data_IF_514733509409
#
_entry.id   IF_514733509409
#
_cell.length_a   1.000
_cell.length_b   1.000
_cell.length_c   1.000
_cell.angle_alpha   90.00
_cell.angle_beta   90.00
_cell.angle_gamma   90.00
#
_symmetry.space_group_name_H-M   'P 1'
#
loop_
_entity.id
_entity.type
_entity.pdbx_description
1 polymer ?
#
# COMPACT_ATOMS: atom_id res chain seq x y z
N UNK A 1 10.08 -18.48 -9.12
CA UNK A 1 10.98 -17.21 -8.59
C UNK A 1 10.08 -16.85 -7.78
N UNK A 2 11.03 -16.34 -6.35
CA UNK A 2 10.23 -15.61 -4.81
C UNK A 2 10.68 -14.11 -5.59
N UNK A 3 9.55 -13.54 -4.50
CA UNK A 3 9.63 -12.17 -4.09
C UNK A 3 9.14 -11.78 -3.16
N UNK A 4 9.65 -10.28 -2.58
CA UNK A 4 9.22 -10.29 -1.19
C UNK A 4 8.12 -8.77 -1.58
N UNK A 5 7.15 -8.32 -1.20
CA UNK A 5 6.03 -7.54 -1.90
C UNK A 5 5.45 -6.72 -0.21
N UNK A 6 5.28 -5.25 -0.43
CA UNK A 6 4.62 -4.63 0.97
C UNK A 6 2.86 -4.81 0.03
N UNK A 7 2.56 -5.52 -0.54
CA UNK A 7 1.04 -5.42 -1.35
C UNK A 7 0.30 -6.52 -1.31
N UNK A 8 -0.69 -7.30 -1.68
CA UNK A 8 -1.34 -8.47 -2.11
C UNK A 8 -1.41 -8.12 -3.41
N UNK A 9 -1.42 -9.52 -3.98
CA UNK A 9 -1.36 -9.51 -5.70
C UNK A 9 -2.84 -9.71 -6.18
N UNK A 10 -2.53 -9.71 -7.47
CA UNK A 10 -4.23 -9.69 -8.19
C UNK A 10 -4.91 -10.83 -7.58
N UNK A 11 -4.66 -11.86 -7.14
CA UNK A 11 -5.35 -12.65 -7.20
C UNK A 11 -5.74 -12.82 -5.08
N UNK A 12 -5.42 -12.16 -4.57
CA UNK A 12 -5.98 -11.95 -3.04
C UNK A 12 -6.94 -10.68 -2.93
N UNK A 13 -7.15 -10.86 -1.77
CA UNK A 13 -8.23 -10.34 -1.05
C UNK A 13 -8.01 -9.30 -0.12
N UNK A 14 -8.61 -8.38 -0.12
CA UNK A 14 -8.00 -7.14 1.02
C UNK A 14 -8.32 -5.16 0.88
N UNK A 15 -8.99 -4.61 1.27
CA UNK A 15 -9.10 -3.22 1.43
C UNK A 15 -8.62 -2.52 0.38
N UNK A 16 -7.15 -2.75 0.16
CA UNK A 16 -6.60 -2.08 -0.82
C UNK A 16 -6.19 -2.49 -2.25
N UNK A 17 -6.26 -3.78 -1.88
CA UNK A 17 -6.37 -4.43 -3.45
C UNK A 17 -7.80 -5.06 -3.95
N UNK A 18 -8.98 -4.37 -3.19
CA UNK A 18 -10.10 -4.52 -3.66
C UNK A 18 -10.28 -3.24 -4.34
N UNK A 19 -10.21 -2.06 -3.31
CA UNK A 19 -10.31 -0.79 -3.79
C UNK A 19 -9.08 -0.23 -5.31
N UNK A 20 -8.06 -0.80 -5.48
CA UNK A 20 -7.20 -0.63 -6.36
C UNK A 20 -8.01 -1.49 -7.74
N UNK A 21 -8.66 -2.91 -7.88
CA UNK A 21 -9.30 -3.19 -8.63
C UNK A 21 -10.43 -2.62 -9.10
N UNK A 22 -11.07 -2.10 -7.90
CA UNK A 22 -12.51 -1.03 -8.66
C UNK A 22 -11.96 0.30 -8.98
N UNK A 23 -10.69 0.60 -8.69
CA UNK A 23 -10.58 2.32 -9.26
C UNK A 23 -9.78 1.67 -10.67
N UNK A 24 -9.54 0.63 -11.16
CA UNK A 24 -8.89 0.28 -12.07
C UNK A 24 -10.23 -0.22 -13.23
N UNK A 25 -10.90 -0.52 -12.70
CA UNK A 25 -12.15 -1.28 -13.50
C UNK A 25 -13.00 -0.03 -13.68
N UNK A 26 -13.39 1.11 -12.88
CA UNK A 26 -14.06 1.79 -13.24
C UNK A 26 -13.42 2.78 -13.82
N UNK A 27 -12.23 3.18 -13.88
CA UNK A 27 -11.14 3.70 -15.08
C UNK A 27 -10.75 3.08 -16.52
N UNK A 28 -10.39 1.83 -16.56
CA UNK A 28 -10.57 1.32 -17.93
C UNK A 28 -11.28 -0.22 -17.81
N UNK A 29 -12.16 -0.06 -17.88
CA UNK A 29 -13.40 -0.95 -18.11
C UNK A 29 -12.58 -1.93 -18.97
N UNK A 30 -12.09 -1.75 -20.42
CA UNK A 30 -11.74 -2.25 -21.36
C UNK A 30 -10.34 -3.00 -21.35
N UNK A 31 -9.64 -2.68 -20.60
CA UNK A 31 -7.93 -2.65 -20.58
C UNK A 31 -7.67 -3.28 -19.09
N UNK A 32 -8.57 -3.60 -18.34
CA UNK A 32 -8.45 -3.99 -16.84
C UNK A 32 -7.68 -4.93 -16.72
N UNK A 33 -7.73 -6.05 -17.23
CA UNK A 33 -7.42 -7.47 -17.17
C UNK A 33 -6.00 -7.54 -18.00
N UNK A 34 -5.87 -6.42 -19.15
CA UNK A 34 -4.35 -6.30 -19.90
C UNK A 34 -3.78 -5.64 -19.10
N UNK A 35 -3.85 -4.84 -18.08
CA UNK A 35 -2.92 -3.93 -16.60
C UNK A 35 -3.01 -5.26 -15.79
N UNK A 36 -3.79 -6.23 -15.55
CA UNK A 36 -3.34 -6.83 -14.56
C UNK A 36 -2.34 -8.12 -14.80
N UNK A 37 -3.01 -8.42 -15.98
CA UNK A 37 -1.70 -9.55 -16.69
C UNK A 37 -0.39 -9.32 -16.41
N UNK A 38 0.01 -7.38 -17.02
CA UNK A 38 0.93 -6.45 -17.08
C UNK A 38 1.71 -6.17 -15.98
N UNK A 39 1.41 -6.30 -14.62
CA UNK A 39 2.22 -6.58 -13.66
C UNK A 39 1.60 -5.42 -12.22
N UNK A 40 2.51 -5.14 -12.29
CA UNK A 40 2.38 -3.95 -10.49
C UNK A 40 2.13 -2.99 -10.45
N UNK A 41 1.68 -2.16 -11.74
CA UNK A 41 1.60 -0.94 -12.22
C UNK A 41 0.15 0.41 -11.92
N UNK A 42 -0.53 -0.40 -11.49
CA UNK A 42 -1.81 -0.39 -10.06
C UNK A 42 -1.62 -0.90 -9.17
N UNK A 43 -0.99 -1.50 -8.69
CA UNK A 43 -1.02 -1.62 -7.61
C UNK A 43 -0.22 -0.78 -6.40
N UNK A 44 0.61 -0.11 -7.34
CA UNK A 44 0.92 1.21 -6.74
C UNK A 44 0.15 2.29 -5.96
N UNK A 45 -0.81 1.75 -6.66
CA UNK A 45 -2.46 2.56 -5.68
C UNK A 45 -2.34 3.08 -4.06
N UNK A 46 -1.75 1.38 -3.62
CA UNK A 46 -1.49 1.88 -2.07
C UNK A 46 -0.17 2.71 -1.51
N UNK A 47 0.17 3.48 -2.73
CA UNK A 47 1.26 4.58 -1.88
C UNK A 47 0.28 5.81 -1.89
N UNK A 48 -0.30 6.10 -3.14
CA UNK A 48 -1.20 7.17 -3.37
C UNK A 48 -2.15 7.09 -2.31
N UNK A 49 -2.89 6.11 -2.11
CA UNK A 49 -4.01 6.08 -0.66
C UNK A 49 -3.39 6.50 0.38
N UNK A 50 -1.77 6.09 0.86
CA UNK A 50 -1.18 6.53 2.15
C UNK A 50 -0.85 7.97 1.82
N UNK A 51 -0.46 8.54 1.04
CA UNK A 51 -0.44 9.88 1.09
C UNK A 51 -1.63 10.72 1.01
N UNK A 52 -2.29 10.11 0.45
CA UNK A 52 -4.15 10.69 -0.03
C UNK A 52 -4.45 11.38 1.95
N UNK A 53 -4.33 10.22 2.43
CA UNK A 53 -4.97 9.60 3.56
C UNK A 53 -4.02 10.78 5.11
N UNK A 54 -2.54 10.71 4.86
CA UNK A 54 -1.87 11.82 5.79
C UNK A 54 -2.07 13.11 5.66
N UNK A 55 -2.61 13.71 4.00
CA UNK A 55 -2.61 15.16 4.01
C UNK A 55 -4.40 14.89 4.39
N UNK A 56 -5.30 14.13 4.17
CA UNK A 56 -6.50 14.57 4.61
C UNK A 56 -6.47 14.60 6.43
N UNK A 57 -5.84 13.64 7.10
CA UNK A 57 -5.34 13.60 8.79
C UNK A 57 -4.93 14.81 9.19
N UNK A 58 -4.06 15.58 8.16
CA UNK A 58 -3.14 16.99 8.61
C UNK A 58 -4.06 17.91 8.19
N UNK A 59 -4.57 18.42 7.30
CA UNK A 59 -5.52 19.07 7.22
C UNK A 59 -7.03 18.64 8.25
N UNK A 60 -7.43 17.86 8.27
CA UNK A 60 -8.25 17.50 9.25
C UNK A 60 -8.26 17.70 10.50
N UNK A 61 -6.71 17.91 11.11
CA UNK A 61 -6.18 18.51 12.58
C UNK A 61 -5.67 19.81 12.31
N UNK A 62 -5.72 20.58 11.42
CA UNK A 62 -5.23 22.44 11.81
C UNK A 62 -6.22 23.33 10.69
N UNK A 63 -7.32 21.96 10.27
CA UNK A 63 -8.56 23.09 9.35
C UNK A 63 -7.73 23.35 7.78
N UNK A 64 -8.38 23.54 6.81
CA UNK A 64 -8.30 23.43 5.22
C UNK A 64 -7.20 24.33 4.87
N UNK A 65 -7.93 25.74 6.16
CA UNK A 65 -7.13 27.06 5.65
C UNK A 65 -5.69 27.29 6.67
N UNK A 66 -5.22 26.43 7.13
CA UNK A 66 -4.23 26.80 7.84
C UNK A 66 -3.45 25.22 7.49
N UNK A 67 -3.40 24.57 6.26
CA UNK A 67 -2.69 23.35 6.00
C UNK A 67 -1.05 23.83 5.21
N UNK A 68 -0.28 23.55 5.99
CA UNK A 68 0.64 23.76 5.28
C UNK A 68 1.79 22.15 5.27
N UNK A 69 3.42 22.75 5.36
CA UNK A 69 4.46 21.82 5.52
C UNK A 69 4.70 21.04 6.28
N UNK A 70 4.53 22.07 7.60
CA UNK A 70 5.32 21.85 8.83
C UNK A 70 3.79 21.50 9.56
N UNK A 71 2.55 21.98 9.50
CA UNK A 71 1.39 20.71 9.69
C UNK A 71 1.67 19.30 9.49
N UNK A 72 1.29 19.27 8.14
CA UNK A 72 1.88 17.65 7.81
C UNK A 72 3.10 16.93 7.77
N UNK A 73 4.21 18.09 8.29
CA UNK A 73 5.32 17.20 8.93
C UNK A 73 5.38 17.13 10.17
N UNK A 74 4.41 17.22 11.34
CA UNK A 74 4.01 17.44 12.45
C UNK A 74 3.03 16.09 12.58
N UNK A 75 1.92 15.79 11.64
CA UNK A 75 0.78 14.85 11.20
C UNK A 75 2.04 13.78 10.89
N UNK A 76 2.82 13.63 10.26
CA UNK A 76 3.79 12.71 9.86
C UNK A 76 4.43 12.17 11.02
N UNK A 77 4.83 12.67 12.40
CA UNK A 77 5.75 12.14 13.16
C UNK A 77 5.23 10.92 14.30
N UNK A 78 3.24 10.93 14.16
CA UNK A 78 2.69 10.42 14.66
C UNK A 78 1.78 9.17 14.02
N UNK A 79 2.39 9.38 12.49
CA UNK A 79 1.26 8.88 11.71
C UNK A 79 1.50 7.28 11.76
N UNK A 80 -0.24 6.66 11.65
CA UNK A 80 0.28 4.88 11.35
C UNK A 80 -1.38 4.73 10.54
N UNK A 81 -1.26 3.83 9.97
CA UNK A 81 -1.95 3.38 9.03
C UNK A 81 -2.37 1.55 9.37
N UNK A 82 -3.42 1.11 9.99
CA UNK A 82 -4.05 -0.06 9.96
C UNK A 82 -4.82 -1.01 9.09
N UNK A 83 -4.28 -1.53 8.88
CA UNK A 83 -5.47 -1.92 6.92
C UNK A 83 -5.46 -3.50 7.55
N UNK A 84 -6.35 -3.86 7.01
CA UNK A 84 -6.75 -6.06 7.14
C UNK A 84 -6.11 -6.14 8.50
N UNK A 85 -5.84 -5.58 9.78
CA UNK A 85 -5.53 -6.18 10.66
C UNK A 85 -4.33 -5.96 11.17
N UNK A 86 -3.75 -5.21 10.05
CA UNK A 86 -2.01 -4.93 10.07
C UNK A 86 -1.40 -3.52 10.32
N UNK A 87 -0.62 -2.65 10.99
CA UNK A 87 -0.53 -1.76 10.97
C UNK A 87 0.82 -1.68 9.53
N UNK A 88 0.10 -1.52 8.49
CA UNK A 88 0.71 -1.15 7.16
C UNK A 88 1.74 -0.23 7.22
N UNK A 89 1.40 0.84 7.43
CA UNK A 89 2.51 2.25 7.32
C UNK A 89 2.49 3.10 8.36
N UNK A 90 3.78 3.04 8.60
CA UNK A 90 3.60 3.96 10.16
C UNK A 90 5.01 5.28 9.25
N UNK A 91 4.92 6.24 9.81
CA UNK A 91 6.27 7.45 9.77
C UNK A 91 6.28 7.80 11.33
N UNK A 92 8.04 8.63 11.35
CA UNK A 92 8.23 8.85 13.13
C UNK A 92 9.46 9.57 12.51
N UNK A 93 10.03 10.07 13.95
CA UNK A 93 10.80 10.90 13.72
C UNK A 93 12.10 10.50 13.19
N UNK A 94 12.31 9.11 12.92
CA UNK A 94 13.56 8.08 12.82
C UNK A 94 13.32 7.57 10.99
N UNK A 95 12.15 7.41 11.33
CA UNK A 95 11.46 5.89 9.73
C UNK A 95 10.70 7.01 9.09
N UNK A 96 11.62 6.92 7.75
CA UNK A 96 10.92 8.01 6.16
C UNK A 96 10.31 7.00 5.19
N UNK A 97 10.53 6.15 5.34
CA UNK A 97 9.42 5.02 4.33
C UNK A 97 8.06 4.65 5.13
N UNK A 98 6.85 4.14 4.19
CA UNK A 98 5.65 3.99 4.53
C UNK A 98 5.62 2.41 5.32
N UNK A 99 6.42 1.65 4.40
CA UNK A 99 5.63 0.43 4.55
C UNK A 99 6.42 -0.58 6.32
N UNK A 100 5.41 -1.33 6.55
CA UNK A 100 6.13 -1.95 8.16
C UNK A 100 6.29 -3.57 7.55
N UNK A 101 5.19 -4.33 6.68
CA UNK A 101 5.45 -5.55 6.61
C UNK A 101 5.73 -5.60 5.27
N UNK A 102 6.26 -7.22 4.85
CA UNK A 102 6.22 -7.47 3.49
C UNK A 102 5.33 -8.71 3.73
N UNK A 103 4.91 -9.78 2.08
CA UNK A 103 4.32 -11.33 1.77
C UNK A 103 5.53 -11.94 1.67
N UNK A 104 5.25 -12.88 1.41
CA UNK A 104 6.45 -13.78 0.49
C UNK A 104 6.04 -14.29 -0.58
N UNK A 105 6.27 -14.18 -1.83
CA UNK A 105 5.16 -15.16 -3.23
C UNK A 105 6.21 -15.47 -4.10
N UNK A 106 5.74 -16.33 -4.73
CA UNK A 106 6.68 -17.06 -6.07
C UNK A 106 5.33 -17.10 -7.39
N UNK A 107 6.29 -16.95 -8.14
CA UNK A 107 5.72 -16.81 -9.76
C UNK A 107 5.74 -18.43 -9.94
N UNK A 108 4.43 -18.96 -10.12
CA UNK A 108 4.01 -19.80 -10.83
C UNK A 108 4.08 -20.02 -13.01
N UNK A 109 4.96 -20.96 -13.18
CA UNK A 109 5.07 -20.79 -14.60
C UNK A 109 3.45 -21.44 -15.15
N UNK A 110 3.01 -22.67 -14.66
CA UNK A 110 2.07 -23.48 -15.03
C UNK A 110 0.67 -22.46 -14.69
N UNK A 111 0.49 -22.11 -13.82
CA UNK A 111 -0.37 -21.00 -13.54
C UNK A 111 -0.99 -19.71 -14.15
N UNK A 112 0.65 -19.26 -14.77
CA UNK A 112 0.83 -17.81 -15.37
C UNK A 112 0.89 -16.68 -14.14
N UNK A 113 0.61 -17.11 -12.79
CA UNK A 113 0.75 -15.83 -12.00
C UNK A 113 1.48 -15.99 -10.88
N UNK A 114 1.40 -15.14 -9.77
CA UNK A 114 2.15 -14.90 -8.43
C UNK A 114 1.51 -15.67 -7.35
N UNK A 115 1.67 -16.63 -6.62
CA UNK A 115 0.80 -16.59 -5.15
C UNK A 115 1.51 -16.38 -4.27
N UNK A 116 1.13 -15.89 -2.94
CA UNK A 116 1.41 -16.09 -1.18
C UNK A 116 1.47 -17.28 -1.30
N UNK A 117 3.49 -17.13 -0.96
CA UNK A 117 3.46 -18.60 -0.31
C UNK A 117 3.48 -19.19 1.48
N UNK A 118 3.38 -17.54 1.90
CA UNK A 118 3.24 -17.52 3.46
C UNK A 118 1.98 -17.02 3.78
N UNK A 119 0.93 -17.47 4.52
CA UNK A 119 0.14 -16.33 5.14
C UNK A 119 0.46 -15.01 5.76
N UNK A 120 1.61 -15.25 6.48
CA UNK A 120 1.70 -14.53 7.17
C UNK A 120 2.58 -13.57 6.74
N UNK A 121 2.72 -12.20 7.92
CA UNK A 121 3.56 -10.70 7.44
C UNK A 121 4.64 -10.36 8.10
N UNK A 122 5.63 -10.12 7.44
CA UNK A 122 6.87 -10.05 8.07
C UNK A 122 7.35 -8.89 8.30
N UNK A 123 7.79 -8.35 9.42
CA UNK A 123 8.04 -6.95 9.69
C UNK A 123 9.49 -6.83 8.65
N UNK A 124 9.32 -5.32 8.19
CA UNK A 124 10.31 -4.27 8.20
C UNK A 124 11.96 -4.54 9.57
N UNK A 125 12.66 -5.25 9.57
CA UNK A 125 13.82 -4.79 10.45
C UNK A 125 14.70 -3.65 9.79
N UNK A 126 15.05 -3.06 10.78
CA UNK A 126 16.05 -2.30 10.46
C UNK A 126 16.97 -1.97 11.93
N UNK A 127 18.50 -1.85 11.13
CA UNK A 127 19.60 -1.40 12.13
C UNK A 127 18.78 -0.06 13.25
N UNK A 128 19.04 -0.20 14.26
CA UNK A 128 18.84 0.65 15.53
C UNK A 128 19.60 2.10 15.07
#
# INVERSE_FOLDING_TARGET
MLFVRASPWWNEEGTLIDLTREVLYQNHPQKAESIIRSGVGYIAFGNLYIMLDTIARAAGEAGPENFDSETLYRTLQSYSMTIDGIELASFNATKRFATNYYGIYRADGAQEDVFRIDPEWYPQVMEP
#
